data_IF_728524588192
#
_entry.id   IF_728524588192
#
_cell.length_a   1.000
_cell.length_b   1.000
_cell.length_c   1.000
_cell.angle_alpha   90.00
_cell.angle_beta   90.00
_cell.angle_gamma   90.00
#
_symmetry.space_group_name_H-M   'P 1'
#
loop_
_entity.id
_entity.type
_entity.pdbx_description
1 polymer ?
#
# COMPACT_ATOMS: atom_id res chain seq x y z
N UNK A 1 16.56 0.72 -8.93
CA UNK A 1 15.62 0.12 -8.38
C UNK A 1 14.28 0.65 -9.23
N UNK A 2 13.68 -0.23 -10.01
CA UNK A 2 12.51 -0.01 -11.00
C UNK A 2 11.08 0.65 -9.63
N UNK A 3 10.79 1.88 -10.00
CA UNK A 3 9.78 2.47 -9.82
C UNK A 3 8.46 1.88 -9.88
N UNK A 4 7.45 0.93 -8.83
CA UNK A 4 6.14 1.24 -9.23
C UNK A 4 5.16 1.82 -8.74
N UNK A 5 4.07 2.33 -9.63
CA UNK A 5 3.36 3.39 -9.11
C UNK A 5 1.91 2.44 -8.94
N UNK A 6 1.12 2.53 -7.87
CA UNK A 6 0.08 1.80 -7.39
C UNK A 6 -0.87 2.71 -7.32
N UNK A 7 -1.81 3.48 -8.02
CA UNK A 7 -3.03 3.88 -7.67
C UNK A 7 -4.09 3.23 -6.39
N UNK A 8 -4.21 4.49 -5.86
CA UNK A 8 -5.37 3.55 -4.40
C UNK A 8 -6.51 4.25 -5.16
N UNK A 9 -7.31 3.12 -5.28
CA UNK A 9 -8.75 3.05 -5.65
C UNK A 9 -9.81 4.07 -4.75
N UNK A 10 -8.97 4.46 -3.38
CA UNK A 10 -9.65 5.05 -2.09
C UNK A 10 -9.89 6.05 -2.91
N UNK A 11 -9.42 7.02 -3.74
CA UNK A 11 -9.78 8.10 -5.01
C UNK A 11 -11.00 7.89 -5.90
N UNK A 12 -11.18 6.74 -6.13
CA UNK A 12 -12.10 6.41 -7.59
C UNK A 12 -13.20 6.48 -7.28
N UNK A 13 -14.14 6.99 -8.18
CA UNK A 13 -15.88 6.36 -8.23
C UNK A 13 -16.10 5.57 -7.97
N UNK A 14 -16.56 5.18 -7.00
CA UNK A 14 -17.15 3.46 -6.50
C UNK A 14 -18.06 3.19 -6.79
N UNK A 15 -18.92 3.91 -7.57
CA UNK A 15 -19.77 3.68 -8.63
C UNK A 15 -19.71 2.80 -9.88
N UNK A 16 -18.40 3.12 -10.19
CA UNK A 16 -17.53 2.92 -11.57
C UNK A 16 -16.29 2.09 -11.37
N UNK A 17 -16.05 1.13 -10.30
CA UNK A 17 -14.16 1.11 -9.50
C UNK A 17 -14.39 -0.07 -11.32
N UNK A 18 -14.48 -0.66 -12.18
CA UNK A 18 -14.77 -1.76 -12.72
C UNK A 18 -13.98 -0.47 -14.42
N UNK A 19 -14.57 0.40 -14.34
CA UNK A 19 -13.65 1.19 -15.59
C UNK A 19 -12.73 2.43 -15.18
N UNK A 20 -13.03 3.11 -13.94
CA UNK A 20 -11.87 3.47 -13.16
C UNK A 20 -10.10 2.48 -13.24
N UNK A 21 -10.50 1.32 -12.56
CA UNK A 21 -9.28 0.32 -12.87
C UNK A 21 -8.66 0.17 -14.27
N UNK A 22 -9.68 0.13 -15.29
CA UNK A 22 -9.11 -0.05 -16.33
C UNK A 22 -8.52 0.95 -16.86
N UNK A 23 -8.85 2.45 -16.60
CA UNK A 23 -8.56 3.66 -16.76
C UNK A 23 -7.10 3.91 -16.40
N UNK A 24 -6.90 3.37 -15.07
CA UNK A 24 -5.59 3.31 -14.29
C UNK A 24 -4.08 1.89 -15.15
N UNK A 25 -5.01 1.21 -15.63
CA UNK A 25 -4.45 -0.01 -16.22
C UNK A 25 -3.63 0.60 -17.68
N UNK A 26 -4.65 1.39 -18.64
CA UNK A 26 -4.49 1.73 -19.71
C UNK A 26 -3.42 2.73 -19.77
N UNK A 27 -3.50 3.58 -18.42
CA UNK A 27 -2.84 4.78 -18.41
C UNK A 27 -1.29 4.36 -17.82
N UNK A 28 -1.10 2.85 -17.25
CA UNK A 28 0.28 2.22 -17.12
C UNK A 28 0.95 2.15 -15.63
N UNK A 29 -0.67 1.99 -15.10
CA UNK A 29 -0.15 1.74 -13.29
C UNK A 29 0.48 0.36 -13.20
N UNK A 30 1.08 0.17 -12.49
CA UNK A 30 1.84 -0.99 -12.31
C UNK A 30 1.20 -2.03 -10.72
N UNK A 31 0.59 -1.24 -10.35
CA UNK A 31 -0.41 -2.22 -9.09
C UNK A 31 -1.64 -1.45 -9.22
N UNK A 32 -2.97 -2.15 -8.29
CA UNK A 32 -3.73 -1.45 -7.98
C UNK A 32 -3.89 -1.81 -6.13
N UNK A 33 -3.85 -0.65 -5.76
CA UNK A 33 -3.91 -0.27 -4.39
C UNK A 33 -5.33 -0.13 -3.54
N UNK A 34 -5.76 -0.97 -2.98
CA UNK A 34 -6.63 -1.06 -2.20
C UNK A 34 -6.67 -1.14 -0.88
N UNK A 35 -7.34 0.20 -0.17
CA UNK A 35 -7.37 0.48 0.90
C UNK A 35 -8.95 -0.05 1.81
N UNK A 36 -8.59 -0.97 2.26
CA UNK A 36 -9.39 -1.40 3.63
C UNK A 36 -9.46 -0.92 4.67
N UNK A 37 -10.72 -0.51 5.55
CA UNK A 37 -10.86 0.03 6.56
C UNK A 37 -12.69 -0.99 7.00
N UNK A 38 -12.58 -0.62 8.64
CA UNK A 38 -13.14 -1.04 9.38
C UNK A 38 -14.20 -0.29 10.21
N UNK A 39 -13.55 1.01 10.15
CA UNK A 39 -14.06 1.60 11.15
C UNK A 39 -13.80 1.74 12.35
N UNK A 40 -12.71 0.55 13.04
CA UNK A 40 -12.12 0.45 14.60
C UNK A 40 -10.72 1.13 13.86
N UNK A 41 -9.31 0.37 13.76
CA UNK A 41 -8.36 0.98 13.13
C UNK A 41 -8.25 2.53 12.99
N UNK A 42 -9.32 2.37 12.24
CA UNK A 42 -8.82 4.22 11.41
C UNK A 42 -10.88 4.73 11.70
N UNK A 43 -11.02 5.72 11.43
CA UNK A 43 -12.55 6.24 11.50
C UNK A 43 -13.07 6.17 10.48
N UNK A 44 -13.20 5.49 9.38
CA UNK A 44 -13.92 5.64 7.93
C UNK A 44 -14.02 3.87 7.73
N UNK A 45 -14.61 3.62 6.49
CA UNK A 45 -15.56 2.53 6.66
C UNK A 45 -14.71 2.90 5.05
N UNK A 46 -14.25 1.67 4.25
CA UNK A 46 -14.66 1.52 2.81
C UNK A 46 -15.74 0.09 2.48
N UNK A 47 -14.36 -0.90 1.78
CA UNK A 47 -14.69 -2.26 1.27
C UNK A 47 -14.02 -3.03 1.78
N UNK A 48 -14.51 -4.15 1.43
CA UNK A 48 -13.25 -5.43 1.73
C UNK A 48 -13.55 -6.46 0.59
N UNK A 49 -13.48 -7.91 1.14
CA UNK A 49 -13.28 -8.87 0.07
C UNK A 49 -14.15 -9.23 -0.91
N UNK A 50 -15.73 -8.80 -0.82
CA UNK A 50 -16.81 -9.33 -1.81
C UNK A 50 -16.40 -8.20 -2.67
N UNK A 51 -15.93 -6.87 -2.67
CA UNK A 51 -15.86 -6.14 -3.88
C UNK A 51 -14.61 -6.34 -4.57
N UNK A 52 -13.72 -6.40 -3.79
CA UNK A 52 -12.22 -7.00 -4.81
C UNK A 52 -12.50 -8.25 -5.29
N UNK A 53 -13.20 -9.19 -4.77
CA UNK A 53 -13.68 -10.35 -5.80
C UNK A 53 -14.43 -9.88 -7.10
N UNK A 54 -15.04 -9.00 -7.27
CA UNK A 54 -15.41 -8.28 -8.26
C UNK A 54 -14.99 -7.90 -8.95
N UNK A 55 -13.99 -6.51 -8.71
CA UNK A 55 -13.24 -5.86 -9.40
C UNK A 55 -11.94 -6.83 -9.88
N UNK A 56 -11.14 -8.12 -9.27
CA UNK A 56 -10.33 -8.98 -9.45
C UNK A 56 -10.38 -9.14 -11.05
N UNK A 57 -12.04 -9.29 -11.81
CA UNK A 57 -12.46 -10.05 -12.84
C UNK A 57 -12.29 -9.22 -13.90
N UNK A 58 -11.80 -7.51 -13.70
CA UNK A 58 -11.45 -6.46 -14.54
C UNK A 58 -10.17 -6.14 -14.89
N UNK A 59 -8.98 -6.90 -14.45
CA UNK A 59 -7.81 -6.72 -14.71
C UNK A 59 -6.84 -7.43 -14.35
N UNK A 60 -5.41 -7.58 -14.91
CA UNK A 60 -4.03 -8.48 -14.26
C UNK A 60 -3.15 -8.03 -13.83
N UNK A 61 -3.51 -6.66 -13.21
CA UNK A 61 -2.86 -6.04 -12.92
C UNK A 61 -2.55 -6.34 -11.24
N UNK A 62 -1.26 -5.90 -10.39
CA UNK A 62 -0.89 -7.01 -9.21
C UNK A 62 -1.89 -6.59 -8.34
N UNK A 63 -2.67 -6.56 -7.28
CA UNK A 63 -3.49 -5.79 -6.31
C UNK A 63 -2.85 -6.58 -4.81
N UNK A 64 -2.44 -5.12 -4.23
CA UNK A 64 -1.92 -4.51 -3.36
C UNK A 64 -2.90 -4.27 -2.47
N UNK A 65 -3.24 -5.46 -1.02
CA UNK A 65 -4.53 -4.93 -0.38
C UNK A 65 -4.01 -4.53 1.30
N UNK A 66 -3.93 -2.93 1.25
CA UNK A 66 -3.60 -2.79 2.62
C UNK A 66 -4.65 -2.30 3.31
N UNK A 67 -4.98 -3.47 4.75
CA UNK A 67 -5.79 -3.56 5.62
C UNK A 67 -5.35 -2.81 6.69
N UNK A 68 -6.60 -1.68 6.65
CA UNK A 68 -6.44 -1.00 7.80
C UNK A 68 -7.55 -1.02 8.92
N UNK A 69 -7.99 -2.47 9.55
CA UNK A 69 -8.30 -3.03 10.46
C UNK A 69 -7.73 -3.77 11.55
N UNK A 70 -8.96 -3.97 12.54
CA UNK A 70 -7.94 -4.51 13.56
C UNK A 70 -8.11 -6.10 13.52
N UNK A 71 -7.28 -6.82 13.93
CA UNK A 71 -7.22 -8.23 13.83
C UNK A 71 -7.14 -8.93 12.74
N UNK A 72 -6.01 -8.69 11.79
CA UNK A 72 -6.30 -8.68 10.30
C UNK A 72 -5.97 -10.23 9.78
N UNK A 73 -5.69 -11.11 11.15
CA UNK A 73 -5.01 -12.21 10.46
C UNK A 73 -6.81 -12.84 10.50
N UNK A 74 -7.62 -12.52 10.68
CA UNK A 74 -9.20 -12.69 10.32
C UNK A 74 -9.63 -13.20 8.85
N UNK A 75 -9.26 -11.82 8.37
CA UNK A 75 -9.79 -11.48 6.83
C UNK A 75 -8.45 -12.63 5.75
N UNK A 76 -7.55 -12.75 6.18
CA UNK A 76 -6.13 -13.48 5.21
C UNK A 76 -6.90 -14.37 3.98
N UNK A 77 -7.92 -15.49 4.38
CA UNK A 77 -8.58 -15.95 3.79
C UNK A 77 -9.31 -15.86 2.69
N UNK A 78 -10.00 -14.87 3.25
CA UNK A 78 -10.82 -14.32 2.53
C UNK A 78 -10.62 -13.18 1.08
N UNK A 79 -9.24 -12.04 1.50
CA UNK A 79 -8.89 -11.56 0.65
C UNK A 79 -7.63 -12.43 -0.36
N UNK A 80 -7.78 -13.65 0.02
CA UNK A 80 -6.79 -14.65 -0.76
C UNK A 80 -8.17 -15.19 -2.21
N UNK A 81 -9.11 -15.32 -1.53
CA UNK A 81 -9.92 -16.22 -2.35
C UNK A 81 -10.99 -15.04 -3.49
N UNK A 82 -10.94 -14.02 -2.65
CA UNK A 82 -11.34 -12.96 -3.62
C UNK A 82 -10.16 -11.76 -4.50
N UNK A 83 -9.14 -12.65 -4.68
CA UNK A 83 -7.67 -12.77 -5.44
C UNK A 83 -6.49 -11.78 -5.64
N UNK A 84 -6.29 -10.74 -4.07
CA UNK A 84 -5.49 -10.52 -3.20
C UNK A 84 -3.89 -11.14 -3.75
N UNK A 85 -3.37 -10.16 -4.32
CA UNK A 85 -1.61 -10.78 -4.86
C UNK A 85 -0.57 -10.69 -3.28
N UNK A 86 -0.80 -9.16 -2.78
CA UNK A 86 -0.29 -9.44 -1.68
C UNK A 86 -1.03 -8.41 -0.32
N UNK A 87 -0.94 -8.99 0.37
CA UNK A 87 -1.19 -8.18 1.46
C UNK A 87 -0.71 -7.65 2.61
N UNK A 88 -1.13 -6.54 2.76
CA UNK A 88 -0.15 -5.46 3.99
C UNK A 88 -1.13 -5.42 5.37
N UNK A 89 -0.23 -5.07 6.41
CA UNK A 89 -0.75 -5.34 8.16
C UNK A 89 -0.70 -4.80 8.50
N UNK A 90 -1.22 -3.30 9.52
CA UNK A 90 -0.20 -2.74 10.20
C UNK A 90 0.17 -3.39 10.85
N UNK A 91 1.24 -3.13 11.83
CA UNK A 91 2.21 -3.43 13.02
C UNK A 91 1.29 -3.58 14.64
N UNK A 92 0.36 -2.27 14.20
CA UNK A 92 -0.22 -1.90 15.93
C UNK A 92 -1.68 -2.42 15.82
N UNK A 93 -2.00 -3.10 14.75
CA UNK A 93 -3.35 -4.04 14.91
C UNK A 93 -3.12 -5.44 15.15
N UNK A 94 -1.85 -5.76 15.34
CA UNK A 94 -1.77 -7.71 15.47
C UNK A 94 -0.78 -7.43 16.99
N UNK A 95 -1.24 -8.68 17.57
CA UNK A 95 -0.74 -8.77 18.65
C UNK A 95 0.62 -9.59 18.07
N UNK A 96 0.62 -10.21 17.52
CA UNK A 96 1.59 -11.79 16.82
C UNK A 96 1.96 -11.42 15.18
N UNK A 97 2.55 -10.25 14.78
CA UNK A 97 2.84 -10.04 13.28
C UNK A 97 3.15 -11.29 12.90
N UNK A 98 4.40 -11.61 13.37
CA UNK A 98 5.38 -13.04 12.59
C UNK A 98 4.39 -14.23 12.31
N UNK A 99 3.35 -14.25 13.34
CA UNK A 99 2.14 -15.34 13.10
C UNK A 99 1.37 -15.03 11.74
N UNK A 100 0.71 -13.58 11.95
CA UNK A 100 0.26 -13.13 10.54
C UNK A 100 0.70 -13.14 9.44
N UNK A 101 2.01 -12.64 9.57
CA UNK A 101 3.03 -12.45 8.18
C UNK A 101 3.09 -13.85 7.57
N UNK A 102 3.30 -15.04 8.74
CA UNK A 102 2.98 -16.62 7.86
C UNK A 102 1.70 -17.16 7.45
N UNK A 103 0.70 -16.67 8.24
CA UNK A 103 -0.44 -17.03 7.00
C UNK A 103 -0.35 -16.38 6.12
N UNK A 104 -0.04 -15.23 6.03
CA UNK A 104 -0.43 -14.62 4.94
C UNK A 104 0.10 -14.96 3.62
N UNK A 105 1.74 -15.99 3.67
CA UNK A 105 2.85 -16.73 2.56
C UNK A 105 2.48 -17.94 2.56
N UNK A 106 1.49 -18.24 3.96
CA UNK A 106 1.26 -20.13 3.70
C UNK A 106 0.05 -19.84 2.53
N UNK A 107 -0.84 -18.90 2.71
CA UNK A 107 -1.76 -18.59 1.42
C UNK A 107 -1.48 -18.38 -0.40
N UNK A 108 0.08 -18.60 -0.47
CA UNK A 108 0.89 -17.81 -1.29
C UNK A 108 0.79 -16.64 -1.67
N UNK A 109 0.29 -15.44 -0.92
CA UNK A 109 0.48 -14.10 -1.35
C UNK A 109 1.69 -13.63 -0.65
N UNK A 110 2.30 -12.67 -1.29
CA UNK A 110 3.13 -11.70 -0.69
C UNK A 110 2.54 -10.96 0.78
N UNK A 111 3.59 -10.67 1.66
CA UNK A 111 3.51 -10.10 2.51
C UNK A 111 3.75 -8.93 2.94
N UNK A 112 3.27 -7.98 3.15
CA UNK A 112 3.94 -6.56 3.96
C UNK A 112 2.89 -6.46 5.43
N UNK A 113 4.15 -5.34 5.51
CA UNK A 113 3.78 -4.70 7.18
C UNK A 113 4.49 -3.27 6.72
N UNK A 114 2.61 -2.70 7.44
CA UNK A 114 2.77 -1.18 7.36
C UNK A 114 3.08 -0.45 8.81
N UNK A 115 3.20 0.93 9.26
CA UNK A 115 3.20 1.61 10.19
C UNK A 115 3.23 3.10 10.36
N UNK A 116 2.71 3.62 10.66
CA UNK A 116 2.30 5.08 11.05
C UNK A 116 3.33 5.71 11.30
N UNK A 117 3.45 7.15 11.20
CA UNK A 117 4.27 7.93 11.28
C UNK A 117 5.32 8.19 12.74
N UNK A 118 4.27 7.97 13.98
CA UNK A 118 4.42 7.88 15.15
C UNK A 118 5.55 6.38 15.89
N UNK A 119 5.06 5.47 14.67
CA UNK A 119 5.60 4.08 15.40
C UNK A 119 6.93 3.88 15.08
N UNK A 120 7.66 3.62 15.53
CA UNK A 120 9.38 3.45 15.71
C UNK A 120 9.50 2.29 14.58
N UNK A 121 10.69 2.39 14.15
CA UNK A 121 10.93 1.58 13.09
C UNK A 121 11.88 -0.32 13.33
N UNK A 122 12.15 -0.14 15.26
CA UNK A 122 12.31 -1.05 15.78
C UNK A 122 11.24 -2.02 16.13
N UNK A 123 10.02 -1.57 15.73
CA UNK A 123 8.95 -2.61 15.57
C UNK A 123 8.58 -3.71 14.49
N UNK A 124 9.38 -3.27 13.24
CA UNK A 124 9.80 -3.96 12.54
C UNK A 124 10.89 -4.82 11.87
N UNK A 125 12.03 -4.37 12.91
CA UNK A 125 13.18 -5.13 12.61
C UNK A 125 13.74 -6.21 12.09
N UNK A 126 12.84 -6.96 13.30
CA UNK A 126 12.87 -8.52 13.64
C UNK A 126 12.27 -9.11 12.33
N UNK A 127 11.16 -8.86 11.58
CA UNK A 127 10.57 -9.04 10.81
C UNK A 127 10.93 -9.08 9.63
N UNK A 128 11.62 -7.95 8.78
CA UNK A 128 12.81 -7.36 7.61
C UNK A 128 12.26 -8.52 6.74
N UNK A 129 13.57 -9.62 7.42
CA UNK A 129 13.98 -10.42 6.54
C UNK A 129 12.46 -11.99 6.26
N UNK A 130 11.46 -11.66 6.84
CA UNK A 130 9.88 -12.15 6.49
C UNK A 130 9.11 -11.58 5.42
N UNK A 131 9.15 -10.41 5.33
CA UNK A 131 8.73 -9.63 4.88
C UNK A 131 9.06 -9.17 3.47
N UNK A 132 8.01 -9.12 2.36
CA UNK A 132 8.09 -8.64 0.76
C UNK A 132 8.16 -7.52 0.37
N UNK A 133 7.57 -6.55 1.59
CA UNK A 133 7.33 -5.16 1.73
C UNK A 133 7.15 -4.54 3.18
N UNK A 134 7.96 -2.94 3.09
CA UNK A 134 7.08 -2.51 4.59
C UNK A 134 6.82 -0.88 3.53
N UNK A 135 5.57 -0.93 3.90
CA UNK A 135 4.42 0.39 3.40
C UNK A 135 4.73 1.15 4.95
N UNK A 136 5.38 2.62 4.77
CA UNK A 136 5.15 3.82 5.29
C UNK A 136 4.80 4.66 5.00
N UNK A 137 3.30 4.83 6.07
CA UNK A 137 2.39 6.21 6.22
C UNK A 137 2.61 7.20 6.00
N UNK A 138 3.00 8.18 4.75
CA UNK A 138 3.03 9.28 4.74
C UNK A 138 1.84 10.61 5.16
N UNK A 139 0.72 9.92 6.03
CA UNK A 139 -0.32 10.50 6.19
C UNK A 139 -0.90 10.10 7.06
N UNK A 140 -1.59 10.51 7.81
CA UNK A 140 -2.15 9.82 8.72
C UNK A 140 -3.77 8.72 8.05
N UNK A 141 -3.28 7.46 8.74
CA UNK A 141 -4.19 6.49 7.68
C UNK A 141 -6.13 7.25 8.17
N UNK A 142 -7.05 6.75 6.72
CA UNK A 142 -8.51 7.01 7.25
C UNK A 142 -8.79 7.45 6.06
N UNK A 143 -8.23 8.71 5.22
CA UNK A 143 -8.97 9.41 4.36
C UNK A 143 -7.64 9.68 3.17
N UNK A 144 -8.34 9.87 2.52
CA UNK A 144 -7.69 9.95 0.69
C UNK A 144 -7.67 11.38 1.08
N UNK A 145 -6.73 12.64 0.02
CA UNK A 145 -6.72 13.74 -0.63
C UNK A 145 -5.54 14.90 0.71
N UNK A 146 -5.00 13.39 1.83
CA UNK A 146 -4.19 14.03 2.36
C UNK A 146 -2.89 15.24 2.45
N UNK A 147 -2.67 16.41 2.87
CA UNK A 147 -1.22 16.76 2.86
C UNK A 147 -0.14 15.47 3.12
N UNK A 148 1.32 15.93 2.20
CA UNK A 148 1.97 14.98 2.64
C UNK A 148 2.70 15.09 4.08
N UNK A 149 3.50 14.38 5.25
CA UNK A 149 3.82 14.32 6.38
C UNK A 149 5.45 14.65 6.14
N UNK A 150 5.88 15.54 5.23
CA UNK A 150 7.85 15.29 5.69
C UNK A 150 9.06 14.60 6.40
N UNK A 151 8.40 14.84 8.01
CA UNK A 151 8.83 14.40 8.69
C UNK A 151 9.01 12.76 8.51
N UNK A 152 8.19 12.06 7.57
CA UNK A 152 8.30 10.49 7.25
C UNK A 152 9.78 10.23 6.65
N UNK A 153 10.35 11.42 5.65
CA UNK A 153 11.59 11.35 4.96
C UNK A 153 12.88 10.30 5.60
N UNK A 154 12.93 11.20 6.92
CA UNK A 154 14.10 10.37 7.01
C UNK A 154 14.15 9.29 8.10
N UNK A 155 12.89 8.83 7.52
CA UNK A 155 12.57 7.60 8.45
C UNK A 155 12.53 6.91 7.42
N UNK A 156 11.85 7.25 6.17
CA UNK A 156 12.14 6.51 4.79
C UNK A 156 13.62 5.80 4.51
N UNK A 157 14.65 7.08 4.71
CA UNK A 157 15.80 6.92 4.14
C UNK A 157 16.66 5.68 5.80
N UNK A 158 16.17 5.88 6.87
CA UNK A 158 16.94 5.03 8.00
C UNK A 158 16.16 3.18 7.27
N UNK A 159 15.03 3.34 6.59
CA UNK A 159 14.71 1.69 6.27
C UNK A 159 15.12 1.48 5.34
N UNK A 160 15.58 2.61 4.65
CA UNK A 160 16.46 1.76 3.16
C UNK A 160 17.86 1.44 3.66
N UNK A 161 18.58 2.27 4.52
CA UNK A 161 19.90 1.96 4.99
C UNK A 161 19.79 0.24 6.04
N UNK A 162 18.77 0.05 6.69
CA UNK A 162 18.42 -0.96 7.46
C UNK A 162 18.52 -2.40 6.32
N UNK A 163 17.37 -2.01 5.27
CA UNK A 163 17.37 -2.94 4.43
C UNK A 163 18.46 -3.42 3.77
N UNK A 164 19.65 -2.41 3.02
CA UNK A 164 20.87 -2.57 2.23
C UNK A 164 21.87 -3.51 3.23
N UNK A 165 22.08 -2.67 4.30
CA UNK A 165 23.26 -3.13 5.65
C UNK A 165 22.91 -4.91 5.77
N UNK A 166 21.45 -5.11 5.20
CA UNK A 166 21.61 -6.57 5.87
C UNK A 166 21.05 -7.74 4.85
N UNK A 167 21.32 -6.84 3.49
CA UNK A 167 21.05 -7.42 1.95
C UNK A 167 20.04 -7.96 1.77
N UNK A 168 19.14 -7.24 1.83
CA UNK A 168 17.41 -8.07 2.03
C UNK A 168 16.98 -7.02 0.73
N UNK A 169 16.06 -8.17 0.28
CA UNK A 169 15.28 -7.66 -0.61
C UNK A 169 13.32 -7.36 0.04
N UNK A 170 13.39 -6.13 0.09
CA UNK A 170 12.10 -5.70 0.95
C UNK A 170 11.66 -4.61 -0.15
N UNK A 171 10.55 -4.24 -0.46
CA UNK A 171 9.86 -3.10 -1.28
C UNK A 171 9.83 -2.09 -0.15
N UNK A 172 10.07 -0.89 -0.28
CA UNK A 172 9.63 0.26 0.60
C UNK A 172 8.46 1.33 -0.45
N UNK A 173 7.31 1.01 0.53
CA UNK A 173 6.16 1.42 -0.24
C UNK A 173 5.96 2.69 0.34
N UNK A 174 5.55 3.87 -0.01
CA UNK A 174 4.53 4.89 0.80
C UNK A 174 3.44 5.01 0.49
N UNK A 175 2.77 5.38 1.27
CA UNK A 175 1.22 6.25 1.31
C UNK A 175 0.60 7.10 1.67
N UNK A 176 0.24 8.20 1.25
CA UNK A 176 -0.26 9.64 1.90
C UNK A 176 0.24 10.40 0.81
N UNK A 177 -0.43 11.77 0.29
CA UNK A 177 0.13 12.53 -0.36
C UNK A 177 1.15 12.76 -1.53
N UNK A 178 1.11 11.38 -1.76
CA UNK A 178 2.30 11.35 -3.07
C UNK A 178 1.56 11.73 -4.61
N UNK A 179 2.46 13.13 -5.07
CA UNK A 179 2.42 13.97 -6.52
C UNK A 179 3.74 13.64 -6.77
N UNK A 180 4.13 14.76 -8.42
CA UNK A 180 5.24 15.02 -8.84
C UNK A 180 6.16 15.57 -8.47
N UNK A 181 6.02 16.10 -7.02
CA UNK A 181 6.89 17.41 -6.17
C UNK A 181 7.58 15.79 -5.14
N UNK A 182 6.44 15.38 -4.31
CA UNK A 182 6.75 14.70 -2.98
C UNK A 182 7.36 13.12 -3.11
N UNK A 183 6.48 12.71 -4.98
CA UNK A 183 7.64 11.51 -5.05
C UNK A 183 8.84 11.50 -5.86
N UNK A 184 9.44 12.41 -5.97
CA UNK A 184 10.51 12.79 -5.97
C UNK A 184 11.92 12.80 -4.50
N UNK A 185 11.39 13.37 -3.22
CA UNK A 185 11.45 13.16 -1.90
C UNK A 185 11.92 12.13 -1.57
N UNK A 186 10.47 10.77 -1.83
CA UNK A 186 10.25 9.94 -1.54
C UNK A 186 11.45 8.50 -1.58
N UNK A 187 11.64 8.79 -2.96
CA UNK A 187 12.45 8.12 -4.53
C UNK A 187 14.06 8.53 -3.53
N UNK A 188 14.29 9.63 -4.05
CA UNK A 188 15.67 9.67 -3.27
C UNK A 188 15.98 9.25 -1.47
N UNK A 189 14.97 9.04 -1.15
CA UNK A 189 14.84 8.53 0.26
C UNK A 189 14.82 7.12 0.40
N UNK A 190 14.46 6.17 -1.12
CA UNK A 190 14.60 5.43 -1.20
C UNK A 190 13.57 4.20 -1.68
N UNK A 191 12.33 5.39 -1.67
CA UNK A 191 11.00 4.54 -1.91
C UNK A 191 10.90 3.82 -3.28
N UNK A 192 10.39 2.88 -3.44
CA UNK A 192 10.31 2.32 -4.73
C UNK A 192 8.65 1.76 -4.91
N UNK A 193 7.82 1.85 -4.01
CA UNK A 193 6.66 1.75 -4.38
C UNK A 193 5.90 2.96 -4.03
N UNK A 194 5.29 3.50 -4.86
CA UNK A 194 4.08 4.45 -4.78
C UNK A 194 2.82 4.79 -4.69
N UNK A 195 2.35 4.87 -3.67
CA UNK A 195 0.79 4.74 -3.42
C UNK A 195 0.04 6.54 -3.78
N UNK A 196 -0.62 6.61 -5.07
CA UNK A 196 -0.68 7.92 -4.93
C UNK A 196 -2.23 7.68 -5.50
N UNK A 197 -3.02 8.47 -4.99
CA UNK A 197 -4.80 8.19 -4.93
C UNK A 197 -5.12 9.49 -5.29
N UNK A 198 -5.63 10.62 -4.87
CA UNK A 198 -6.25 12.09 -5.74
C UNK A 198 -5.27 12.34 -6.58
N UNK A 199 -4.06 12.18 -6.47
CA UNK A 199 -3.51 12.75 -7.52
C UNK A 199 -3.90 12.50 -8.99
N UNK A 200 -3.51 10.89 -8.81
CA UNK A 200 -3.67 10.20 -10.15
C UNK A 200 -5.27 10.28 -10.02
N UNK A 201 -6.10 9.57 -9.63
CA UNK A 201 -7.59 10.03 -10.27
C UNK A 201 -8.30 11.53 -10.56
N UNK A 202 -7.81 12.31 -10.11
CA UNK A 202 -8.07 13.81 -10.18
C UNK A 202 -7.36 14.72 -11.11
N UNK A 203 -6.60 14.06 -12.06
CA UNK A 203 -5.56 14.46 -12.96
C UNK A 203 -6.58 14.54 -14.26
N UNK A 204 -6.93 15.66 -15.06
CA UNK A 204 -6.90 15.39 -16.37
C UNK A 204 -6.78 14.19 -17.22
N UNK A 205 -5.34 14.28 -16.88
CA UNK A 205 -4.69 13.36 -17.60
C UNK A 205 -3.96 11.75 -16.84
N UNK A 206 -4.70 11.02 -16.46
CA UNK A 206 -4.14 9.91 -15.84
C UNK A 206 -2.51 9.31 -16.49
N UNK A 207 -2.57 9.14 -17.81
CA UNK A 207 -1.98 8.94 -17.98
C UNK A 207 -0.13 9.88 -17.76
N UNK A 208 -0.62 10.49 -18.20
CA UNK A 208 0.83 11.93 -17.69
C UNK A 208 0.95 11.86 -15.99
N UNK A 209 0.04 12.11 -15.36
CA UNK A 209 0.28 11.71 -13.62
C UNK A 209 1.04 10.33 -13.22
N UNK A 210 0.29 9.39 -13.89
CA UNK A 210 1.28 8.17 -13.59
C UNK A 210 2.72 8.51 -14.38
N UNK A 211 2.98 8.66 -15.41
CA UNK A 211 3.77 8.55 -15.88
C UNK A 211 5.21 10.36 -14.70
N UNK A 212 4.80 10.88 -14.47
CA UNK A 212 5.26 12.19 -13.53
C UNK A 212 5.96 11.41 -12.24
N UNK A 213 5.32 10.34 -11.61
CA UNK A 213 5.67 9.86 -10.49
C UNK A 213 6.60 8.30 -11.10
N UNK A 214 6.97 7.96 -11.99
CA UNK A 214 7.90 7.14 -12.49
C UNK A 214 9.30 7.58 -12.53
#
# INVERSE_FOLDING_TARGET
MMIKVAPSILSADFAYLADEIKKIEAAGADWVHIDVMDGQFVPNLTFGAPVVKKIRKVTDLFFDCHLMVENPEKYIADFKAAGADQIVVHVETTKHLHRCIQQIKAEGMKAGVALNLATSLGTVEEILPYVDMVLLMTVNPGFGGQSFIEGVVPKIERLHAMITERGLNVDIQVDGGVNAETSKLVKAAGANVLVAGSYVYGAEDTAAAIASLK
#
